data_IF_961620789563
#
_entry.id   IF_961620789563
#
_cell.length_a   1.000
_cell.length_b   1.000
_cell.length_c   1.000
_cell.angle_alpha   90.00
_cell.angle_beta   90.00
_cell.angle_gamma   90.00
#
_symmetry.space_group_name_H-M   'P 1'
#
loop_
_entity.id
_entity.type
_entity.pdbx_description
1 polymer ?
#
# COMPACT_ATOMS: atom_id res chain seq x y z
N UNK A 1 -39.83 68.16 30.74
CA UNK A 1 -40.63 67.46 30.26
C UNK A 1 -39.27 66.88 28.91
N UNK A 2 -39.00 67.35 28.37
CA UNK A 2 -38.06 66.71 27.00
C UNK A 2 -36.85 66.47 27.10
N UNK A 3 -36.12 66.72 28.40
CA UNK A 3 -34.57 66.46 28.92
C UNK A 3 -34.86 64.91 29.19
N UNK A 4 -35.98 64.32 30.42
CA UNK A 4 -35.37 62.88 30.27
C UNK A 4 -35.97 62.33 29.52
N UNK A 5 -37.20 62.39 28.20
CA UNK A 5 -37.13 61.66 27.34
C UNK A 5 -36.24 61.31 26.50
N UNK A 6 -35.36 62.33 26.06
CA UNK A 6 -33.86 62.11 25.12
C UNK A 6 -33.17 61.59 25.83
N UNK A 7 -32.76 61.28 26.98
CA UNK A 7 -31.81 60.31 27.84
C UNK A 7 -32.46 58.50 27.71
N UNK A 8 -33.95 58.58 27.93
CA UNK A 8 -34.44 57.37 27.77
C UNK A 8 -33.91 57.00 26.16
N UNK A 9 -34.10 57.47 24.92
CA UNK A 9 -33.95 56.81 23.98
C UNK A 9 -32.87 56.77 23.69
N UNK A 10 -31.57 57.51 24.29
CA UNK A 10 -30.04 57.45 24.22
C UNK A 10 -30.04 56.11 25.26
N UNK A 11 -30.12 55.92 26.57
CA UNK A 11 -29.89 54.65 27.01
C UNK A 11 -30.86 53.23 26.26
N UNK A 12 -31.95 53.46 25.33
CA UNK A 12 -32.58 52.06 24.45
C UNK A 12 -31.17 51.92 23.53
N UNK A 13 -31.02 53.56 23.03
CA UNK A 13 -29.97 52.75 21.41
C UNK A 13 -28.28 52.02 22.24
N UNK A 14 -28.45 52.47 23.09
CA UNK A 14 -26.96 51.65 24.09
C UNK A 14 -27.52 50.56 24.44
N UNK A 15 -28.25 50.34 24.57
CA UNK A 15 -28.74 48.79 25.08
C UNK A 15 -29.05 47.80 23.86
N UNK A 16 -29.28 48.42 22.78
CA UNK A 16 -29.66 47.72 21.36
C UNK A 16 -28.31 47.56 21.12
N UNK A 17 -27.31 48.59 20.40
CA UNK A 17 -25.94 48.45 20.18
C UNK A 17 -25.16 47.48 20.89
N UNK A 18 -25.32 47.18 22.06
CA UNK A 18 -24.91 46.31 23.61
C UNK A 18 -25.15 45.25 22.90
N UNK A 19 -26.62 44.70 22.96
CA UNK A 19 -26.77 43.43 22.12
C UNK A 19 -26.61 43.15 20.90
N UNK A 20 -26.44 44.11 19.92
CA UNK A 20 -25.59 43.39 18.63
C UNK A 20 -24.18 43.05 18.58
N UNK A 21 -23.24 43.67 19.56
CA UNK A 21 -22.33 43.69 19.28
C UNK A 21 -22.11 42.36 20.66
N UNK A 22 -22.87 42.21 21.20
CA UNK A 22 -22.76 40.65 22.18
C UNK A 22 -22.87 39.38 21.35
N UNK A 23 -24.15 39.31 20.36
CA UNK A 23 -24.86 38.83 19.44
C UNK A 23 -23.53 37.93 18.16
N UNK A 24 -22.49 39.47 17.82
CA UNK A 24 -21.95 39.17 16.74
C UNK A 24 -20.40 38.67 17.18
N UNK A 25 -20.38 39.14 18.91
CA UNK A 25 -18.79 38.40 19.70
C UNK A 25 -19.15 36.81 19.76
N UNK A 26 -20.64 36.54 19.84
CA UNK A 26 -21.28 34.68 20.26
C UNK A 26 -21.21 34.43 18.63
N UNK A 27 -21.86 34.73 18.09
CA UNK A 27 -21.79 34.41 16.15
C UNK A 27 -20.02 33.79 16.07
N UNK A 28 -19.33 34.91 16.15
CA UNK A 28 -18.18 34.57 16.20
C UNK A 28 -16.94 33.10 17.33
N UNK A 29 -17.42 33.33 18.65
CA UNK A 29 -16.87 32.17 19.15
C UNK A 29 -17.64 31.06 18.58
N UNK A 30 -19.20 31.17 18.31
CA UNK A 30 -19.21 29.44 17.81
C UNK A 30 -19.40 28.98 16.30
N UNK A 31 -18.51 29.91 15.34
CA UNK A 31 -17.88 29.69 14.34
C UNK A 31 -16.64 28.94 14.63
N UNK A 32 -15.73 30.02 15.39
CA UNK A 32 -15.12 29.42 16.00
C UNK A 32 -14.88 27.79 16.63
N UNK A 33 -16.01 27.72 16.96
CA UNK A 33 -16.06 26.25 17.94
C UNK A 33 -16.28 25.28 17.00
N UNK A 34 -17.33 25.47 15.83
CA UNK A 34 -18.19 24.72 14.66
C UNK A 34 -17.06 24.35 13.72
N UNK A 35 -15.51 25.30 13.53
CA UNK A 35 -14.74 25.14 12.55
C UNK A 35 -13.58 24.08 13.19
N UNK A 36 -13.41 24.08 14.46
CA UNK A 36 -12.98 22.85 15.11
C UNK A 36 -13.70 21.70 14.81
N UNK A 37 -15.17 21.46 15.24
CA UNK A 37 -15.65 20.37 15.08
C UNK A 37 -15.78 19.91 13.61
N UNK A 38 -15.83 20.40 12.38
CA UNK A 38 -15.57 20.37 11.21
C UNK A 38 -14.53 19.93 11.10
N UNK A 39 -13.35 20.43 11.14
CA UNK A 39 -11.87 20.06 10.95
C UNK A 39 -11.66 18.53 11.37
N UNK A 40 -11.98 18.26 12.79
CA UNK A 40 -11.86 17.08 13.11
C UNK A 40 -12.94 15.93 12.66
N UNK A 41 -14.03 15.96 12.52
CA UNK A 41 -14.62 15.16 11.62
C UNK A 41 -14.59 14.71 10.55
N UNK A 42 -13.37 15.87 9.49
CA UNK A 42 -12.78 15.58 8.22
C UNK A 42 -11.52 14.77 8.38
N UNK A 43 -10.60 14.86 9.30
CA UNK A 43 -9.85 14.35 9.73
C UNK A 43 -10.69 12.82 10.35
N UNK A 44 -11.45 12.73 11.20
CA UNK A 44 -11.72 11.46 11.48
C UNK A 44 -11.84 10.38 10.09
N UNK A 45 -12.91 11.00 9.29
CA UNK A 45 -13.48 10.83 8.03
C UNK A 45 -12.21 10.43 7.15
N UNK A 46 -11.42 11.26 7.09
CA UNK A 46 -9.83 10.90 6.34
C UNK A 46 -9.27 9.59 6.76
N UNK A 47 -9.25 9.45 8.37
CA UNK A 47 -8.47 8.52 8.98
C UNK A 47 -8.86 7.05 8.58
N UNK A 48 -10.44 7.13 8.29
CA UNK A 48 -11.17 5.69 8.14
C UNK A 48 -11.12 5.63 7.08
N UNK A 49 -10.77 6.51 5.82
CA UNK A 49 -10.73 5.82 4.49
C UNK A 49 -9.65 5.26 4.59
N UNK A 50 -7.79 5.68 4.91
CA UNK A 50 -6.81 5.33 4.95
C UNK A 50 -6.96 3.91 5.29
N UNK A 51 -7.29 3.77 6.39
CA UNK A 51 -7.66 2.77 7.22
C UNK A 51 -7.88 1.33 6.37
N UNK A 52 -9.50 1.70 5.61
CA UNK A 52 -10.07 1.03 4.93
C UNK A 52 -9.02 0.75 3.67
N UNK A 53 -8.48 1.89 3.44
CA UNK A 53 -7.38 1.70 1.69
C UNK A 53 -6.24 0.62 2.34
N UNK A 54 -5.78 0.72 3.31
CA UNK A 54 -4.88 0.12 4.03
C UNK A 54 -5.26 -1.60 4.33
N UNK A 55 -6.24 -1.82 4.63
CA UNK A 55 -7.05 -3.22 5.40
C UNK A 55 -7.05 -3.66 3.85
N UNK A 56 -7.55 -3.28 2.80
CA UNK A 56 -7.58 -3.80 1.34
C UNK A 56 -6.52 -4.14 0.66
N UNK A 57 -4.80 -3.01 1.14
CA UNK A 57 -3.78 -3.59 0.46
C UNK A 57 -3.35 -4.43 1.33
N UNK A 58 -3.94 -4.90 2.47
CA UNK A 58 -3.48 -5.82 3.30
C UNK A 58 -3.97 -7.28 3.16
N UNK A 59 -5.10 -7.28 2.58
CA UNK A 59 -6.11 -8.05 2.16
C UNK A 59 -5.51 -8.47 1.09
N UNK A 60 -5.26 -7.84 -0.20
CA UNK A 60 -4.82 -8.00 -1.27
C UNK A 60 -3.21 -8.60 -1.20
N UNK A 61 -2.11 -7.84 -0.19
CA UNK A 61 -0.72 -8.78 -0.42
C UNK A 61 -1.05 -9.41 0.67
N UNK A 62 -1.97 -10.31 1.95
CA UNK A 62 -1.82 -11.63 2.32
C UNK A 62 -2.37 -12.62 1.63
N UNK A 63 -2.98 -12.17 0.39
CA UNK A 63 -3.67 -13.27 -0.83
C UNK A 63 -2.74 -12.83 -1.76
N UNK A 64 -1.71 -12.57 -1.59
CA UNK A 64 -0.87 -12.25 -2.73
C UNK A 64 0.54 -13.53 -2.99
N UNK A 65 0.96 -13.93 -1.60
CA UNK A 65 1.83 -14.88 -1.33
C UNK A 65 1.46 -16.28 -1.89
N UNK A 66 0.16 -16.37 -1.94
CA UNK A 66 -0.01 -17.87 -1.93
C UNK A 66 -0.15 -17.89 -4.05
N UNK A 67 -0.72 -16.95 -4.77
CA UNK A 67 -0.44 -17.07 -5.93
C UNK A 67 0.62 -16.48 -6.07
N UNK A 68 1.95 -16.06 -5.77
CA UNK A 68 2.90 -15.50 -6.17
C UNK A 68 3.82 -17.54 -6.22
N UNK A 69 3.33 -18.15 -5.03
CA UNK A 69 3.87 -19.26 -4.37
C UNK A 69 3.54 -20.23 -5.86
N UNK A 70 2.22 -20.52 -6.01
CA UNK A 70 1.33 -21.38 -7.24
C UNK A 70 1.97 -20.84 -8.42
N UNK A 71 2.01 -19.63 -8.93
CA UNK A 71 2.71 -19.18 -10.36
C UNK A 71 3.89 -19.70 -10.47
N UNK A 72 4.77 -19.62 -9.48
CA UNK A 72 6.30 -20.14 -9.35
C UNK A 72 6.60 -21.81 -9.61
N UNK A 73 5.52 -22.45 -8.69
CA UNK A 73 5.20 -24.04 -8.92
C UNK A 73 5.12 -24.43 -9.91
N UNK A 74 4.25 -23.69 -10.30
CA UNK A 74 3.75 -24.28 -12.20
C UNK A 74 5.04 -23.46 -13.12
N UNK A 75 5.55 -22.88 -12.55
CA UNK A 75 6.94 -22.44 -14.19
C UNK A 75 7.95 -23.33 -13.60
N UNK A 76 8.12 -23.46 -12.48
CA UNK A 76 9.15 -24.88 -11.78
C UNK A 76 9.01 -26.11 -12.97
N UNK A 77 7.68 -26.48 -12.17
CA UNK A 77 7.32 -27.80 -12.70
C UNK A 77 7.12 -27.93 -14.27
N UNK A 78 6.44 -27.01 -14.96
CA UNK A 78 7.13 -26.36 -16.65
C UNK A 78 8.68 -27.00 -17.12
N UNK A 79 9.47 -26.02 -16.24
CA UNK A 79 11.25 -26.27 -16.83
C UNK A 79 11.18 -27.43 -16.24
N UNK A 80 11.25 -28.28 -15.21
CA UNK A 80 11.44 -30.08 -14.70
C UNK A 80 11.40 -30.57 -15.86
N UNK A 81 9.59 -30.53 -16.33
CA UNK A 81 9.47 -31.73 -17.36
C UNK A 81 10.29 -31.20 -18.67
N UNK A 82 10.70 -29.91 -18.68
CA UNK A 82 11.30 -30.07 -20.10
C UNK A 82 12.85 -30.38 -20.06
N UNK A 83 13.45 -30.02 -18.35
CA UNK A 83 14.57 -31.05 -18.19
C UNK A 83 14.75 -32.28 -18.44
N UNK A 84 13.58 -32.77 -17.89
CA UNK A 84 13.29 -34.37 -17.88
C UNK A 84 13.69 -34.88 -19.13
N UNK A 85 12.62 -34.21 -20.37
CA UNK A 85 12.50 -34.60 -21.81
C UNK A 85 13.82 -34.33 -22.17
N UNK A 86 14.75 -33.07 -22.19
CA UNK A 86 16.07 -33.23 -22.47
C UNK A 86 17.05 -34.02 -22.23
N UNK A 87 17.27 -34.52 -20.74
CA UNK A 87 18.05 -35.86 -20.13
C UNK A 87 17.89 -37.22 -20.85
N UNK A 88 16.25 -37.26 -20.95
CA UNK A 88 15.77 -38.66 -21.46
C UNK A 88 16.09 -38.56 -23.13
N UNK A 89 15.98 -37.82 -23.83
CA UNK A 89 16.26 -37.13 -25.47
C UNK A 89 18.20 -37.49 -25.69
N UNK A 90 19.04 -37.34 -24.70
CA UNK A 90 20.32 -36.94 -24.70
C UNK A 90 21.00 -38.29 -24.03
N UNK A 91 20.57 -38.98 -23.01
CA UNK A 91 20.61 -40.23 -22.40
C UNK A 91 21.22 -41.33 -23.39
N UNK A 92 20.87 -41.60 -24.31
CA UNK A 92 21.23 -42.79 -25.08
C UNK A 92 22.21 -42.19 -26.07
N UNK A 93 22.57 -41.29 -26.03
CA UNK A 93 23.92 -40.61 -26.78
C UNK A 93 25.14 -40.22 -25.68
N UNK A 94 24.81 -39.70 -24.88
CA UNK A 94 25.85 -40.02 -23.22
C UNK A 94 26.12 -41.33 -23.24
N UNK A 95 25.36 -42.30 -22.84
CA UNK A 95 25.84 -43.83 -22.05
C UNK A 95 26.50 -44.49 -23.40
N UNK A 96 26.23 -44.13 -24.94
CA UNK A 96 27.16 -45.04 -26.12
C UNK A 96 28.27 -44.44 -25.77
N UNK A 97 28.33 -42.57 -25.85
CA UNK A 97 29.98 -42.24 -25.56
C UNK A 97 30.56 -42.60 -24.04
N UNK A 98 30.17 -42.80 -23.32
CA UNK A 98 30.80 -43.44 -22.22
C UNK A 98 30.77 -44.76 -22.12
N UNK A 99 30.43 -45.64 -22.74
CA UNK A 99 31.03 -46.90 -23.39
C UNK A 99 32.04 -47.24 -24.25
N UNK A 100 31.66 -46.23 -25.06
CA UNK A 100 32.20 -46.40 -26.41
C UNK A 100 34.16 -45.54 -25.64
N UNK A 101 34.19 -44.46 -24.59
CA UNK A 101 35.71 -44.02 -24.34
C UNK A 101 36.44 -44.81 -23.81
N UNK A 102 34.95 -46.01 -22.54
CA UNK A 102 35.80 -47.01 -21.60
C UNK A 102 36.60 -48.19 -22.32
N UNK A 103 35.64 -48.55 -23.37
CA UNK A 103 36.18 -49.98 -24.22
C UNK A 103 36.82 -49.31 -25.28
N UNK A 104 37.54 -48.40 -25.42
CA UNK A 104 38.63 -48.14 -26.73
C UNK A 104 39.74 -47.86 -26.25
N UNK A 105 40.53 -47.89 -25.03
CA UNK A 105 41.81 -48.01 -24.92
C UNK A 105 43.05 -47.57 -26.05
N UNK A 106 43.05 -45.99 -25.54
CA UNK A 106 43.92 -45.30 -25.68
C UNK A 106 45.84 -45.17 -25.65
N UNK A 107 46.20 -46.30 -25.99
CA UNK A 107 47.31 -46.63 -25.20
C UNK A 107 48.68 -45.65 -26.19
N UNK A 108 48.68 -44.11 -24.71
CA UNK A 108 49.76 -42.94 -25.34
C UNK A 108 50.65 -43.41 -24.47
N UNK A 109 52.05 -43.43 -25.03
CA UNK A 109 53.24 -43.62 -24.41
C UNK A 109 53.53 -42.31 -23.70
N UNK A 110 53.41 -42.42 -21.99
CA UNK A 110 53.93 -41.34 -21.15
C UNK A 110 54.67 -40.30 -21.73
N UNK A 111 54.48 -39.22 -21.50
CA UNK A 111 55.67 -38.08 -22.12
C UNK A 111 57.20 -37.88 -21.90
N UNK A 112 57.38 -39.23 -20.55
CA UNK A 112 58.51 -39.24 -20.29
C UNK A 112 58.94 -40.42 -20.66
N UNK A 113 58.92 -41.38 -21.73
CA UNK A 113 59.44 -42.25 -22.00
C UNK A 113 60.24 -42.29 -22.92
N UNK A 114 61.38 -42.52 -23.10
CA UNK A 114 62.50 -42.00 -23.62
C UNK A 114 62.77 -40.76 -23.66
#
# INVERSE_FOLDING_TARGET
MSQQNGIATLLKAEKEAHEIVSQARKYRQDKLKQAKVDAASEITAYKLKKDEELKQIEAKNEGGVGDLEKEAESQIQGELDDIKKVAQGKTGDVVKLLIDSVTNPVPEIHVNAA
#
